data_IF_548168508948
#
_entry.id   IF_548168508948
#
_cell.length_a   1.000
_cell.length_b   1.000
_cell.length_c   1.000
_cell.angle_alpha   90.00
_cell.angle_beta   90.00
_cell.angle_gamma   90.00
#
_symmetry.space_group_name_H-M   'P 1'
#
loop_
_entity.id
_entity.type
_entity.pdbx_description
1 polymer ?
#
# COMPACT_ATOMS: atom_id res chain seq x y z
N UNK A 1 14.89 -11.14 -3.75
CA UNK A 1 14.88 -10.20 -4.64
C UNK A 1 14.50 -10.03 -6.00
N UNK A 2 14.51 -11.18 -6.45
CA UNK A 2 13.28 -11.21 -8.01
C UNK A 2 12.28 -10.92 -8.15
N UNK A 3 11.52 -10.86 -7.18
CA UNK A 3 10.19 -10.34 -7.22
C UNK A 3 10.26 -8.92 -7.64
N UNK A 4 11.41 -8.19 -6.80
CA UNK A 4 11.01 -7.06 -6.67
C UNK A 4 11.85 -6.61 -8.24
N UNK A 5 12.92 -7.26 -8.52
CA UNK A 5 13.22 -6.52 -10.23
C UNK A 5 11.85 -6.83 -11.25
N UNK A 6 11.24 -7.97 -10.92
CA UNK A 6 10.43 -8.01 -12.08
C UNK A 6 9.00 -7.16 -11.57
N UNK A 7 8.68 -6.71 -10.85
CA UNK A 7 7.57 -5.87 -10.27
C UNK A 7 8.10 -4.26 -10.80
N UNK A 8 9.40 -3.73 -10.62
CA UNK A 8 10.26 -2.48 -11.27
C UNK A 8 10.60 -2.78 -12.72
N UNK A 9 10.43 -3.36 -13.64
CA UNK A 9 10.16 -3.97 -14.64
C UNK A 9 8.93 -3.89 -15.18
N UNK A 10 7.99 -4.25 -14.46
CA UNK A 10 6.83 -4.13 -14.88
C UNK A 10 6.25 -2.42 -14.48
N UNK A 11 6.65 -1.82 -13.05
CA UNK A 11 6.62 -0.40 -13.19
C UNK A 11 6.87 0.57 -14.20
N UNK A 12 8.50 0.26 -14.72
CA UNK A 12 8.98 0.65 -15.69
C UNK A 12 8.40 0.88 -17.17
N UNK A 13 7.55 -0.45 -17.69
CA UNK A 13 6.58 -0.16 -18.56
C UNK A 13 5.56 0.94 -18.56
N UNK A 14 4.86 0.41 -17.41
CA UNK A 14 3.90 1.66 -17.58
C UNK A 14 3.71 3.18 -18.54
N UNK A 15 3.35 3.76 -18.87
CA UNK A 15 3.12 4.86 -19.53
C UNK A 15 2.65 6.08 -18.45
N UNK A 16 3.53 6.49 -17.20
CA UNK A 16 2.74 7.01 -16.20
C UNK A 16 3.99 7.57 -15.99
N UNK A 17 3.53 9.49 -15.99
CA UNK A 17 5.41 10.30 -15.53
C UNK A 17 5.24 9.92 -13.97
N UNK A 18 4.36 9.61 -13.11
CA UNK A 18 4.95 9.38 -11.46
C UNK A 18 4.60 7.77 -11.72
N UNK A 19 4.93 6.63 -11.25
CA UNK A 19 4.56 5.86 -10.16
C UNK A 19 4.82 5.46 -9.13
N UNK A 20 3.76 4.88 -8.15
CA UNK A 20 3.67 4.96 -6.90
C UNK A 20 3.22 3.52 -6.05
N UNK A 21 4.44 3.17 -5.23
CA UNK A 21 4.03 2.01 -4.54
C UNK A 21 4.28 1.61 -3.36
N UNK A 22 3.70 0.97 -2.39
CA UNK A 22 3.55 0.49 -1.13
C UNK A 22 3.96 -0.86 -0.54
N UNK A 23 4.90 -1.13 0.32
CA UNK A 23 4.79 -2.15 0.99
C UNK A 23 3.37 -2.76 1.32
N UNK A 24 3.14 -4.39 1.04
CA UNK A 24 2.48 -5.01 1.81
C UNK A 24 2.72 -6.51 2.37
N UNK A 25 2.21 -7.50 2.76
CA UNK A 25 1.95 -8.30 4.02
C UNK A 25 3.08 -8.97 3.67
N UNK A 26 3.42 -8.99 2.30
CA UNK A 26 4.50 -10.33 1.61
C UNK A 26 5.60 -9.68 1.53
N UNK A 27 6.28 -8.45 1.87
CA UNK A 27 7.07 -7.63 1.10
C UNK A 27 8.26 -7.77 2.51
N UNK A 28 8.37 -8.86 3.07
CA UNK A 28 9.47 -9.02 4.25
C UNK A 28 10.33 -8.22 4.47
N UNK A 29 10.95 -8.21 3.20
CA UNK A 29 12.46 -7.54 3.18
C UNK A 29 12.64 -6.30 3.27
N UNK A 30 11.39 -5.73 3.35
CA UNK A 30 11.40 -4.14 3.63
C UNK A 30 10.73 -4.01 5.33
N UNK A 31 10.29 -5.11 5.83
CA UNK A 31 10.22 -4.78 7.10
C UNK A 31 11.12 -6.17 8.03
N UNK A 32 12.35 -5.20 8.38
CA UNK A 32 13.45 -6.01 8.98
C UNK A 32 12.76 -6.26 10.39
N UNK A 33 12.55 -6.19 11.29
CA UNK A 33 11.91 -6.77 12.55
C UNK A 33 11.04 -8.31 12.12
N UNK A 34 9.90 -8.37 11.14
CA UNK A 34 9.42 -9.58 10.81
C UNK A 34 10.18 -10.00 10.20
N UNK A 35 10.94 -9.99 9.06
CA UNK A 35 11.85 -11.23 9.46
C UNK A 35 13.02 -11.42 9.92
N UNK A 36 13.68 -10.78 11.17
CA UNK A 36 13.43 -11.33 12.05
C UNK A 36 12.84 -12.30 12.97
N UNK A 37 11.91 -11.63 13.43
CA UNK A 37 10.55 -12.75 14.08
C UNK A 37 10.19 -13.75 13.38
N UNK A 38 10.40 -13.84 12.01
CA UNK A 38 10.72 -15.46 11.73
C UNK A 38 11.21 -16.68 11.64
N UNK A 39 12.76 -15.71 11.29
CA UNK A 39 14.30 -16.21 11.47
C UNK A 39 13.96 -16.94 12.80
N UNK A 40 13.69 -15.91 13.99
CA UNK A 40 13.45 -16.47 15.56
C UNK A 40 12.36 -17.30 16.10
N UNK A 41 11.75 -17.38 15.48
CA UNK A 41 10.79 -18.31 15.19
C UNK A 41 10.99 -20.00 14.57
N UNK A 42 11.44 -20.06 13.62
CA UNK A 42 12.46 -20.92 12.91
C UNK A 42 13.14 -21.71 13.85
N UNK A 43 14.08 -20.64 13.91
CA UNK A 43 15.33 -21.57 14.92
C UNK A 43 14.79 -22.03 16.10
N UNK A 44 13.51 -21.45 16.64
CA UNK A 44 13.24 -22.16 18.09
C UNK A 44 12.21 -23.67 17.74
N UNK A 45 11.56 -23.97 16.46
CA UNK A 45 11.46 -25.06 16.20
C UNK A 45 12.40 -26.05 15.77
N UNK A 46 13.44 -25.72 15.15
CA UNK A 46 14.26 -26.66 14.94
C UNK A 46 15.78 -26.28 15.21
N UNK A 47 16.27 -26.83 15.78
CA UNK A 47 17.81 -26.82 16.31
C UNK A 47 18.94 -27.02 14.68
N UNK A 48 18.46 -27.82 13.79
CA UNK A 48 19.07 -27.73 12.77
C UNK A 48 18.52 -26.48 11.92
N UNK A 49 17.87 -25.84 12.05
CA UNK A 49 17.44 -24.44 11.32
C UNK A 49 18.07 -23.36 11.89
N UNK A 50 19.14 -22.98 11.17
CA UNK A 50 19.53 -21.87 11.49
C UNK A 50 20.55 -20.83 9.73
N UNK A 51 20.01 -19.52 10.31
CA UNK A 51 20.01 -18.72 9.31
C UNK A 51 21.58 -17.81 9.40
N UNK A 52 21.72 -17.71 8.17
CA UNK A 52 22.83 -16.71 8.03
C UNK A 52 22.43 -15.50 7.99
N UNK A 53 22.45 -14.94 9.08
CA UNK A 53 22.27 -13.57 9.98
C UNK A 53 22.60 -12.43 9.12
N UNK A 54 23.97 -12.12 8.92
CA UNK A 54 25.00 -11.44 7.89
C UNK A 54 24.60 -11.69 6.05
N UNK A 55 24.06 -12.94 5.42
CA UNK A 55 23.42 -13.25 4.40
C UNK A 55 21.94 -12.40 4.11
N UNK A 56 21.25 -12.70 5.25
CA UNK A 56 19.88 -11.88 5.09
C UNK A 56 20.12 -10.55 5.51
N UNK A 57 20.97 -9.93 5.76
CA UNK A 57 21.05 -8.45 6.15
C UNK A 57 21.90 -8.09 4.64
N UNK A 58 22.67 -8.50 3.97
CA UNK A 58 22.69 -8.68 3.01
C UNK A 58 21.66 -8.53 1.95
N UNK A 59 20.74 -9.32 1.77
CA UNK A 59 19.78 -9.27 1.16
C UNK A 59 18.52 -7.99 1.33
N UNK A 60 18.28 -7.74 2.29
CA UNK A 60 17.41 -6.82 3.26
C UNK A 60 18.24 -5.57 2.55
N UNK A 61 19.32 -5.11 2.27
CA UNK A 61 19.76 -4.12 2.26
C UNK A 61 19.99 -3.99 0.15
N UNK A 62 20.14 -5.18 0.01
CA UNK A 62 20.00 -5.13 -1.75
C UNK A 62 18.37 -4.72 -2.10
N UNK A 63 17.79 -5.16 -1.51
CA UNK A 63 16.03 -5.00 -1.46
C UNK A 63 15.88 -3.77 -1.41
N UNK A 64 16.62 -2.71 -0.08
CA UNK A 64 16.07 -1.25 0.27
C UNK A 64 17.00 -0.43 -0.82
N UNK A 65 18.22 -1.00 -1.23
CA UNK A 65 19.41 -0.16 -2.28
C UNK A 65 18.16 -0.28 -3.91
N UNK A 66 17.68 -1.17 -3.96
CA UNK A 66 16.94 -1.40 -5.15
C UNK A 66 16.14 -0.64 -5.24
N UNK A 67 14.85 -0.88 -3.97
CA UNK A 67 13.66 0.54 -4.30
C UNK A 67 14.37 1.44 -4.33
N UNK A 68 14.73 1.93 -3.59
CA UNK A 68 15.64 3.63 -3.46
C UNK A 68 16.13 3.91 -4.75
N UNK A 69 16.63 3.22 -5.42
CA UNK A 69 17.36 3.86 -7.10
C UNK A 69 16.45 4.08 -7.95
N UNK A 70 15.51 3.15 -7.91
CA UNK A 70 13.71 2.81 -8.36
C UNK A 70 13.62 4.62 -9.03
N UNK A 71 13.44 5.08 -7.50
CA UNK A 71 13.18 6.86 -7.86
C UNK A 71 13.68 7.64 -8.66
N UNK A 72 14.75 7.10 -9.10
CA UNK A 72 15.92 7.96 -10.24
C UNK A 72 15.03 8.00 -11.80
N UNK A 73 14.20 6.67 -11.74
CA UNK A 73 13.42 6.10 -12.97
C UNK A 73 11.98 6.51 -12.61
N UNK A 74 11.29 7.57 -12.01
CA UNK A 74 9.99 7.94 -11.75
C UNK A 74 9.35 7.09 -10.94
N UNK A 75 9.48 5.98 -10.39
CA UNK A 75 9.12 5.20 -9.62
C UNK A 75 9.22 4.94 -7.84
N UNK A 76 8.32 5.42 -7.39
CA UNK A 76 8.49 6.30 -5.92
C UNK A 76 7.71 4.79 -5.13
N UNK A 77 8.87 4.63 -4.32
CA UNK A 77 8.70 3.96 -2.73
C UNK A 77 8.03 4.65 -1.72
N UNK A 78 6.60 4.51 -1.18
CA UNK A 78 6.66 5.32 -0.16
C UNK A 78 6.40 4.45 1.42
N UNK A 79 7.13 5.44 2.36
CA UNK A 79 7.02 4.37 3.38
C UNK A 79 5.52 4.93 4.46
N UNK A 80 5.20 4.60 5.19
CA UNK A 80 4.00 5.29 5.77
C UNK A 80 4.08 6.77 6.20
N UNK A 81 2.93 8.09 6.21
CA UNK A 81 2.95 8.63 6.06
C UNK A 81 2.26 10.04 5.39
N UNK A 82 2.60 11.21 5.30
CA UNK A 82 2.02 12.38 4.73
C UNK A 82 3.28 12.92 3.12
N UNK A 83 2.68 12.67 2.18
CA UNK A 83 3.79 12.60 0.70
C UNK A 83 2.77 13.93 0.09
N UNK A 84 3.80 15.43 -0.26
CA UNK A 84 3.64 16.09 -1.00
C UNK A 84 4.02 16.09 -2.18
N UNK A 85 3.40 16.62 -3.45
CA UNK A 85 4.06 16.50 -4.79
C UNK A 85 3.38 17.80 -5.95
N UNK A 86 3.90 18.11 -6.57
CA UNK A 86 3.70 19.20 -7.57
C UNK A 86 3.71 17.99 -8.75
N UNK A 87 1.94 17.88 -9.88
CA UNK A 87 2.19 17.13 -10.58
C UNK A 87 2.39 18.01 -11.82
N UNK A 88 2.89 17.18 -12.92
CA UNK A 88 3.12 18.14 -14.13
C UNK A 88 2.09 18.88 -14.72
N UNK A 89 1.38 18.76 -14.32
CA UNK A 89 0.10 20.02 -14.39
C UNK A 89 0.57 20.96 -13.86
N UNK A 90 1.27 21.15 -12.37
CA UNK A 90 0.82 22.21 -11.38
C UNK A 90 0.14 22.10 -10.51
N UNK A 91 -0.71 21.03 -10.44
CA UNK A 91 -1.60 20.70 -9.28
C UNK A 91 -1.09 19.79 -8.29
N UNK A 92 -1.23 20.62 -6.67
CA UNK A 92 -0.45 19.80 -5.68
C UNK A 92 -1.84 18.88 -5.21
N UNK A 93 -1.00 17.73 -4.85
CA UNK A 93 -1.56 16.74 -4.56
C UNK A 93 -0.70 15.96 -3.02
N UNK A 94 -1.69 16.21 -1.89
CA UNK A 94 -1.54 15.74 -0.45
C UNK A 94 -1.72 14.01 -0.61
N UNK A 95 -0.63 13.22 -0.60
CA UNK A 95 -1.25 11.55 -0.20
C UNK A 95 -0.72 11.06 1.21
N UNK A 96 -1.99 10.25 1.64
CA UNK A 96 -1.17 9.62 2.76
C UNK A 96 -1.04 7.82 2.61
N UNK A 97 -0.19 7.34 2.42
CA UNK A 97 0.47 6.07 2.13
C UNK A 97 1.03 5.33 3.77
N UNK A 98 0.36 3.82 3.92
CA UNK A 98 0.73 2.84 5.04
C UNK A 98 0.35 1.72 4.27
N UNK A 99 1.55 0.45 4.34
CA UNK A 99 1.84 -0.27 4.30
C UNK A 99 1.07 -1.28 5.58
N UNK A 100 0.61 -0.70 6.26
CA UNK A 100 0.33 -1.69 7.95
C UNK A 100 -1.45 -2.29 7.23
N UNK A 101 -1.23 -3.26 7.63
CA UNK A 101 -2.71 -3.65 7.63
C UNK A 101 -3.05 -5.08 9.09
N UNK A 102 -4.47 -4.63 9.55
CA UNK A 102 -4.63 -5.81 10.49
C UNK A 102 -4.20 -7.23 10.52
N UNK A 103 -2.94 -7.70 11.40
CA UNK A 103 -2.98 -9.07 11.47
C UNK A 103 -2.22 -9.60 12.77
N UNK A 104 -2.02 -11.08 13.07
CA UNK A 104 -1.11 -11.10 14.06
C UNK A 104 -0.13 -12.47 13.90
N UNK A 105 0.01 -12.93 12.64
CA UNK A 105 0.54 -14.10 12.18
C UNK A 105 1.58 -13.84 11.79
N UNK A 106 2.75 -12.74 12.06
CA UNK A 106 3.84 -12.69 11.97
C UNK A 106 4.56 -12.26 10.17
N UNK A 107 3.60 -11.84 9.78
CA UNK A 107 3.54 -11.14 8.16
C UNK A 107 4.15 -9.42 8.20
N UNK A 108 4.30 -9.28 7.32
CA UNK A 108 5.31 -8.00 7.06
C UNK A 108 4.46 -6.72 7.24
N UNK A 109 4.54 -5.59 7.99
CA UNK A 109 3.42 -4.68 8.27
C UNK A 109 2.07 -5.05 8.98
N UNK A 110 2.39 -5.81 10.05
CA UNK A 110 1.08 -6.85 10.30
C UNK A 110 1.04 -5.51 11.79
N UNK A 111 -0.75 -5.36 12.35
CA UNK A 111 -0.85 -4.88 13.78
C UNK A 111 -1.86 -5.64 14.37
N UNK A 112 -1.71 -5.05 15.56
CA UNK A 112 -3.55 -5.49 16.40
C UNK A 112 -3.93 -3.88 16.64
N UNK A 113 -3.40 -2.94 16.72
CA UNK A 113 -3.76 -1.67 16.93
C UNK A 113 -3.17 -0.88 15.99
N UNK A 114 -3.44 -0.08 15.14
CA UNK A 114 -2.79 1.13 14.30
C UNK A 114 -3.47 2.29 14.68
N UNK A 115 -2.58 3.70 14.42
CA UNK A 115 -3.18 4.88 14.51
C UNK A 115 -2.77 5.20 12.99
N UNK A 116 -3.87 5.58 11.75
CA UNK A 116 -3.57 6.33 10.65
C UNK A 116 -3.44 7.97 11.10
N UNK A 117 -2.29 8.77 11.12
CA UNK A 117 -2.17 9.81 11.03
C UNK A 117 -2.59 10.44 9.66
N UNK A 118 -3.30 10.18 9.49
CA UNK A 118 -4.53 11.28 8.05
C UNK A 118 -4.36 12.01 8.47
N UNK A 119 -3.81 13.21 7.65
CA UNK A 119 -3.73 14.75 7.82
C UNK A 119 -5.41 15.33 7.06
N UNK A 120 -5.77 16.40 7.36
CA UNK A 120 -6.98 17.16 6.97
C UNK A 120 -6.01 17.49 5.93
N UNK A 121 -7.39 17.37 4.48
CA UNK A 121 -6.92 17.99 3.40
C UNK A 121 -6.21 16.98 2.90
N UNK A 122 -5.94 15.45 3.05
CA UNK A 122 -5.51 14.55 2.40
C UNK A 122 -5.93 14.19 1.22
N UNK A 123 -5.79 14.41 -0.03
CA UNK A 123 -6.65 14.23 -1.54
C UNK A 123 -6.84 12.39 -1.59
N UNK A 124 -5.78 11.57 -1.42
CA UNK A 124 -5.75 10.19 -1.94
C UNK A 124 -5.22 9.62 -0.37
N UNK A 125 -5.76 8.34 -0.58
CA UNK A 125 -5.27 7.34 0.84
C UNK A 125 -5.14 5.95 0.36
N UNK A 126 -3.96 6.37 0.17
CA UNK A 126 -2.76 4.31 -0.28
C UNK A 126 -2.94 3.66 0.97
N UNK A 127 -3.79 2.43 1.45
CA UNK A 127 -3.11 1.38 1.82
C UNK A 127 -3.12 0.18 1.56
N UNK A 128 -2.47 -1.03 2.23
CA UNK A 128 -2.17 -2.58 1.53
C UNK A 128 -3.42 -2.80 1.91
N UNK A 129 -4.11 -3.20 2.49
CA UNK A 129 -5.61 -3.46 3.26
C UNK A 129 -6.74 -2.88 3.19
N UNK A 130 -7.75 -3.28 2.81
CA UNK A 130 -9.18 -2.18 2.58
C UNK A 130 -9.74 -1.88 3.56
N UNK A 131 -10.46 -0.74 3.63
CA UNK A 131 -11.41 -0.09 4.87
C UNK A 131 -12.36 -1.26 5.23
N UNK A 132 -12.81 -1.68 6.03
CA UNK A 132 -13.83 -2.49 6.63
C UNK A 132 -15.08 -1.63 6.10
N UNK A 133 -16.27 -2.90 5.26
CA UNK A 133 -16.93 -2.92 4.95
C UNK A 133 -17.14 -2.17 3.21
N UNK A 134 -15.84 -2.13 2.70
CA UNK A 134 -15.49 -1.50 1.38
C UNK A 134 -14.90 -2.85 0.88
N UNK A 135 -15.12 -3.64 -0.27
CA UNK A 135 -14.41 -4.32 -0.74
C UNK A 135 -13.72 -5.13 -0.14
N UNK A 136 -14.24 -5.61 1.34
CA UNK A 136 -13.36 -6.21 2.63
C UNK A 136 -13.79 -7.66 2.67
N UNK A 137 -14.66 -8.18 1.69
CA UNK A 137 -14.74 -9.75 2.05
C UNK A 137 -14.20 -10.49 1.12
N UNK A 138 -13.50 -11.03 1.77
CA UNK A 138 -12.51 -12.57 1.05
C UNK A 138 -13.00 -13.55 0.41
N UNK A 139 -12.53 -14.46 -0.69
CA UNK A 139 -13.33 -15.23 -1.04
C UNK A 139 -14.28 -16.85 -0.02
N UNK A 140 -13.60 -16.21 0.85
CA UNK A 140 -13.76 -17.17 2.20
C UNK A 140 -15.62 -16.41 2.72
N UNK A 141 -15.93 -15.43 2.21
CA UNK A 141 -16.86 -14.24 2.26
C UNK A 141 -16.46 -13.93 4.06
N UNK A 142 -15.07 -14.17 4.71
CA UNK A 142 -14.52 -13.48 5.52
C UNK A 142 -14.52 -11.57 5.53
N UNK A 143 -14.88 -11.23 6.46
CA UNK A 143 -14.61 -9.56 6.49
C UNK A 143 -12.90 -9.37 6.83
N UNK A 144 -12.12 -8.67 6.14
CA UNK A 144 -10.76 -8.70 6.07
C UNK A 144 -10.70 -7.19 6.42
N UNK A 145 -11.47 -6.44 6.10
CA UNK A 145 -10.94 -5.08 6.26
C UNK A 145 -10.88 -4.50 7.54
N UNK A 146 -9.88 -3.06 7.55
CA UNK A 146 -9.47 -2.36 8.89
C UNK A 146 -10.55 -1.68 9.18
N UNK A 147 -11.37 -1.73 10.64
CA UNK A 147 -12.20 -0.91 10.90
C UNK A 147 -11.87 0.67 11.13
N UNK A 148 -10.46 0.67 12.15
CA UNK A 148 -9.91 1.88 12.41
C UNK A 148 -9.63 2.77 11.03
N UNK A 149 -9.39 2.38 9.69
CA UNK A 149 -9.27 3.10 8.16
C UNK A 149 -10.55 3.56 8.10
N UNK A 150 -11.91 2.61 8.15
CA UNK A 150 -13.08 3.24 7.83
C UNK A 150 -13.34 4.59 9.21
N UNK A 151 -12.94 4.39 10.13
CA UNK A 151 -13.44 5.71 11.02
C UNK A 151 -12.74 7.13 10.17
N UNK A 152 -11.32 6.68 10.16
CA UNK A 152 -10.87 8.04 9.48
C UNK A 152 -11.28 8.32 7.95
N UNK A 153 -11.63 7.77 7.51
CA UNK A 153 -12.37 7.73 5.85
C UNK A 153 -14.12 8.60 6.37
N UNK A 154 -14.10 8.15 7.59
CA UNK A 154 -15.47 8.15 7.65
C UNK A 154 -15.54 9.86 8.61
N UNK A 155 -14.85 10.45 9.17
CA UNK A 155 -14.71 11.66 9.84
C UNK A 155 -13.91 12.69 9.23
N UNK A 156 -14.02 12.47 7.39
CA UNK A 156 -13.37 13.70 7.06
C UNK A 156 -14.81 15.04 6.42
N UNK A 157 -15.04 15.66 7.60
CA UNK A 157 -15.45 17.39 7.45
C UNK A 157 -15.60 17.52 5.94
N UNK A 158 -15.55 17.04 5.08
CA UNK A 158 -16.52 17.46 3.61
C UNK A 158 -17.41 17.91 3.73
N UNK A 159 -17.49 18.99 3.15
CA UNK A 159 -18.93 20.07 2.71
C UNK A 159 -20.01 18.97 1.71
N UNK A 160 -20.99 19.16 2.46
CA UNK A 160 -21.98 17.91 2.49
C UNK A 160 -22.10 17.58 0.92
N UNK A 161 -22.00 18.75 0.03
CA UNK A 161 -22.01 18.45 -1.60
C UNK A 161 -20.77 17.92 -1.78
N UNK A 162 -20.11 17.63 -1.34
CA UNK A 162 -18.40 17.51 -1.90
C UNK A 162 -18.76 15.43 -1.01
N UNK A 163 -19.04 15.78 -0.26
CA UNK A 163 -19.94 13.81 0.50
C UNK A 163 -20.40 13.03 -0.37
N UNK A 164 -21.35 14.02 -0.56
CA UNK A 164 -22.53 13.64 -1.65
C UNK A 164 -22.00 13.14 -2.99
N UNK A 165 -21.17 13.88 -3.71
CA UNK A 165 -20.93 13.77 -4.91
C UNK A 165 -19.79 12.44 -4.46
N UNK A 166 -19.37 12.28 -3.75
CA UNK A 166 -18.65 10.92 -3.41
C UNK A 166 -19.63 9.86 -2.78
N UNK A 167 -20.45 9.96 -2.66
CA UNK A 167 -21.61 8.68 -2.38
C UNK A 167 -22.04 8.44 -3.56
N UNK A 168 -22.63 9.08 -4.18
CA UNK A 168 -23.14 9.07 -6.03
C UNK A 168 -22.53 8.66 -6.86
N UNK A 169 -21.24 9.03 -6.50
CA UNK A 169 -19.95 8.11 -7.55
C UNK A 169 -19.38 7.01 -6.83
N UNK A 170 -19.45 6.86 -5.57
CA UNK A 170 -19.34 5.16 -4.85
C UNK A 170 -20.60 4.31 -5.19
N UNK A 171 -21.66 4.37 -5.64
CA UNK A 171 -22.88 4.08 -5.75
C UNK A 171 -22.49 3.64 -7.25
N UNK A 172 -22.04 4.63 -7.95
CA UNK A 172 -22.06 4.40 -9.79
C UNK A 172 -20.92 3.72 -9.83
N UNK A 173 -19.85 3.46 -9.52
CA UNK A 173 -18.84 2.34 -9.31
C UNK A 173 -18.97 1.34 -8.61
N UNK A 174 -20.30 0.60 -7.87
CA UNK A 174 -20.59 -0.47 -7.60
C UNK A 174 -21.35 -0.72 -8.89
N UNK A 175 -22.01 -0.41 -9.36
CA UNK A 175 -23.10 -0.94 -10.71
C UNK A 175 -22.73 -0.65 -11.77
N UNK A 176 -21.22 -0.42 -11.82
CA UNK A 176 -20.73 -0.07 -13.50
C UNK A 176 -19.61 -1.94 -12.86
N UNK A 177 -19.62 -2.77 -12.10
CA UNK A 177 -19.09 -3.61 -11.90
C UNK A 177 -17.13 -3.55 -11.91
N UNK A 178 -16.96 -2.06 -11.84
CA UNK A 178 -15.53 -1.42 -11.88
C UNK A 178 -15.22 -0.62 -10.96
N UNK A 179 -15.10 -1.08 -9.41
CA UNK A 179 -14.79 -0.58 -8.38
C UNK A 179 -13.09 -0.55 -8.29
N UNK A 180 -12.23 1.29 -9.13
CA UNK A 180 -11.10 1.07 -9.78
C UNK A 180 -9.77 1.09 -8.37
N UNK A 181 -9.85 0.84 -7.39
CA UNK A 181 -9.01 0.28 -6.81
C UNK A 181 -8.87 -0.31 -5.39
N UNK A 182 -9.52 -1.78 -5.65
CA UNK A 182 -9.33 -2.97 -4.68
C UNK A 182 -8.30 -3.82 -5.68
N UNK A 183 -7.25 -3.86 -5.69
CA UNK A 183 -6.38 -5.01 -6.92
C UNK A 183 -5.70 -6.10 -6.10
N UNK A 184 -6.60 -7.10 -5.81
CA UNK A 184 -5.92 -8.36 -5.56
C UNK A 184 -5.66 -9.26 -6.46
N UNK A 185 -4.20 -9.65 -6.90
CA UNK A 185 -4.52 -10.63 -7.70
C UNK A 185 -4.00 -11.93 -6.63
N UNK A 186 -4.89 -12.46 -5.95
CA UNK A 186 -4.75 -13.62 -5.24
C UNK A 186 -4.65 -15.17 -6.49
N UNK A 187 -3.23 -15.03 -6.59
CA UNK A 187 -3.04 -16.21 -7.23
C UNK A 187 -1.83 -16.99 -7.65
N UNK A 188 -0.81 -16.85 -6.24
CA UNK A 188 0.35 -17.21 -6.17
C UNK A 188 1.88 -15.80 -6.59
N UNK A 189 2.54 -15.36 -5.47
CA UNK A 189 3.79 -15.09 -5.63
C UNK A 189 3.78 -13.60 -6.35
N UNK A 190 2.56 -12.44 -6.22
CA UNK A 190 2.49 -11.20 -6.63
C UNK A 190 2.76 -9.97 -5.71
N UNK A 191 3.74 -9.22 -6.05
CA UNK A 191 3.73 -8.35 -5.19
C UNK A 191 2.30 -7.41 -4.97
N UNK A 192 1.97 -6.80 -3.90
CA UNK A 192 0.70 -6.05 -3.84
C UNK A 192 1.07 -4.63 -4.64
N UNK A 193 0.95 -4.14 -5.18
CA UNK A 193 0.59 -2.76 -5.71
C UNK A 193 -0.67 -2.45 -5.32
N UNK A 194 -1.44 -2.00 -3.95
CA UNK A 194 -2.17 -1.25 -3.97
C UNK A 194 -2.33 -0.13 -4.50
N UNK A 195 -3.13 0.54 -5.47
CA UNK A 195 -3.31 1.36 -6.01
C UNK A 195 -2.32 2.37 -6.69
N UNK A 196 -2.09 1.73 -8.36
CA UNK A 196 -1.23 2.61 -9.60
C UNK A 196 -2.53 3.84 -9.53
N UNK A 197 -2.55 4.75 -8.54
CA UNK A 197 -3.22 6.34 -8.70
C UNK A 197 -2.58 6.58 -10.33
N UNK A 198 -3.43 6.25 -11.22
CA UNK A 198 -3.32 6.51 -12.83
C UNK A 198 -4.39 7.71 -12.79
N UNK A 199 -3.22 9.38 -12.17
CA UNK A 199 -4.09 10.41 -12.28
C UNK A 199 -4.31 11.22 -13.37
N UNK A 200 -5.60 10.81 -13.75
CA UNK A 200 -5.94 11.32 -15.57
C UNK A 200 -6.60 12.91 -14.91
N UNK A 201 -5.40 13.79 -16.13
CA UNK A 201 -5.01 15.67 -15.56
C UNK A 201 -6.53 15.83 -15.21
N UNK A 202 -7.89 15.64 -14.92
CA UNK A 202 -8.88 16.68 -14.99
C UNK A 202 -9.70 16.80 -14.27
N UNK A 203 -9.34 17.01 -12.58
CA UNK A 203 -10.16 17.37 -11.50
C UNK A 203 -8.75 17.68 -10.48
N UNK A 204 -8.00 18.33 -10.38
CA UNK A 204 -7.27 18.68 -9.26
C UNK A 204 -7.28 20.01 -9.34
N UNK A 205 -7.63 20.72 -8.25
CA UNK A 205 -7.93 22.19 -7.97
C UNK A 205 -6.72 22.83 -8.44
N UNK A 206 -6.66 23.97 -9.18
CA UNK A 206 -5.78 24.65 -9.66
C UNK A 206 -5.94 25.36 -8.96
N UNK A 207 -4.39 25.97 -8.10
CA UNK A 207 -4.35 26.91 -7.04
C UNK A 207 -3.81 28.17 -8.48
#
# INVERSE_FOLDING_TARGET
MAEYKNTLQLLRNLNAPLKLFIAGNHDLSLDSPAVYEKIDEAERVSEETRFDRPMVNQEILAVRDLVKRSKAEGIVFFEEGTHDFVLGNGAALKLFASPYSPGTAGWAFEYSTHDFNIEEGTDVVVTHGPPRGILDISEGGKRMGCPQLFQHLGHRNDPEEVAQARRERFEQYKSQGHCRISHSTANGGYIYITNLARIENNNIKQG
#
